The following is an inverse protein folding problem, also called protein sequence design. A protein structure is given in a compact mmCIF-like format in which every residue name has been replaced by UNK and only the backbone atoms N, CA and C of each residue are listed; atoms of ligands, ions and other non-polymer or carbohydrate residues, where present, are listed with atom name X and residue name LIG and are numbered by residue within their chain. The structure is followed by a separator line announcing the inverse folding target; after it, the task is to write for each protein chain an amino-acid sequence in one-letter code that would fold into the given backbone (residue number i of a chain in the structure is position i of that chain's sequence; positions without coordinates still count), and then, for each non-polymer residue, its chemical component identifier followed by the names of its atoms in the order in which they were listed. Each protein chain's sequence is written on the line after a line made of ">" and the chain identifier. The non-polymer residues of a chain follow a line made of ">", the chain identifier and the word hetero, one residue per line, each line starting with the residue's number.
data_IF_830835700784
#
_entry.id   IF_830835700784
#
_cell.length_a   1.000
_cell.length_b   1.000
_cell.length_c   1.000
_cell.angle_alpha   90.00
_cell.angle_beta   90.00
_cell.angle_gamma   90.00
#
_symmetry.space_group_name_H-M   'P 1'
#
loop_
_entity.id
_entity.type
_entity.pdbx_description
1 polymer ?
#
# COMPACT_ATOMS: atom_id res chain seq x y z
N UNK A 1 15.12 -16.83 0.10
CA UNK A 1 14.05 -16.60 0.60
C UNK A 1 13.62 -15.18 0.98
N UNK A 2 12.16 -15.04 0.77
CA UNK A 2 11.37 -13.46 1.41
C UNK A 2 11.74 -12.27 0.89
N UNK A 3 12.84 -11.74 -0.30
CA UNK A 3 12.45 -10.19 -0.53
C UNK A 3 11.10 -9.76 -0.82
N UNK A 4 10.21 -10.02 -0.86
CA UNK A 4 9.06 -9.24 -1.93
C UNK A 4 7.86 -9.19 -0.75
N UNK A 5 7.98 -9.82 0.65
CA UNK A 5 6.74 -9.02 1.60
C UNK A 5 7.26 -8.09 2.59
N UNK A 6 8.37 -7.51 2.04
CA UNK A 6 8.77 -6.34 2.69
C UNK A 6 8.56 -5.03 2.31
N UNK A 7 8.10 -4.31 0.63
CA UNK A 7 7.64 -3.32 0.45
C UNK A 7 5.99 -2.69 1.42
N UNK A 8 5.39 -3.86 1.17
CA UNK A 8 3.67 -4.03 1.42
C UNK A 8 3.69 -2.86 3.14
N UNK A 9 4.18 -4.35 3.59
CA UNK A 9 4.31 -4.21 5.27
C UNK A 9 4.73 -3.09 5.63
N UNK A 10 6.22 -2.73 5.43
CA UNK A 10 6.93 -1.76 5.53
C UNK A 10 5.69 0.19 5.19
N UNK A 11 5.51 0.14 4.46
CA UNK A 11 5.29 1.25 3.97
C UNK A 11 3.69 1.84 4.58
N UNK A 12 3.02 0.31 4.71
CA UNK A 12 1.85 0.16 5.50
C UNK A 12 1.91 0.56 7.60
N UNK A 13 2.90 0.07 7.66
CA UNK A 13 3.56 0.55 9.07
C UNK A 13 4.17 1.99 8.92
N UNK A 14 4.56 2.43 7.93
CA UNK A 14 4.23 4.12 8.22
C UNK A 14 3.16 5.11 8.08
N UNK A 15 2.43 4.16 7.13
CA UNK A 15 0.90 5.20 6.88
C UNK A 15 0.91 4.92 8.54
N UNK A 16 0.70 3.93 9.25
CA UNK A 16 0.17 3.62 11.01
C UNK A 16 1.20 4.60 12.15
N UNK A 17 1.70 4.69 11.47
CA UNK A 17 3.09 6.07 12.04
C UNK A 17 2.11 7.53 11.67
N UNK A 18 1.84 7.71 10.58
CA UNK A 18 1.57 8.97 10.49
C UNK A 18 -0.13 9.10 10.85
N UNK A 19 -1.14 8.06 10.87
CA UNK A 19 -1.94 7.98 11.86
C UNK A 19 -1.78 8.34 12.84
N UNK A 20 -0.98 7.66 13.83
CA UNK A 20 -0.93 8.11 14.80
C UNK A 20 -0.29 9.16 15.62
N UNK A 21 0.37 9.73 14.51
CA UNK A 21 0.44 11.56 14.54
C UNK A 21 -0.55 12.12 14.85
N UNK A 22 -1.41 12.01 13.80
CA UNK A 22 -2.80 13.07 13.96
C UNK A 22 -3.66 12.71 15.18
N UNK A 23 -3.27 11.44 16.16
CA UNK A 23 -4.28 11.24 17.16
C UNK A 23 -3.78 11.97 18.67
N UNK A 24 -2.65 12.76 18.24
CA UNK A 24 -2.03 13.62 19.63
C UNK A 24 -2.66 14.51 20.02
N UNK A 25 -2.96 14.73 20.77
CA UNK A 25 -3.42 16.47 21.36
C UNK A 25 -2.70 17.79 21.26
N UNK A 26 -1.44 17.12 20.66
CA UNK A 26 -0.54 18.77 20.64
C UNK A 26 -0.45 19.21 18.68
N UNK A 27 -1.34 19.35 18.29
CA UNK A 27 -1.18 19.24 16.82
C UNK A 27 -0.67 20.73 16.49
N UNK A 28 0.04 20.50 15.65
CA UNK A 28 0.98 21.74 15.09
C UNK A 28 0.28 21.37 13.73
N UNK A 29 -0.37 22.84 13.22
CA UNK A 29 -0.76 22.51 11.67
C UNK A 29 0.14 22.79 10.27
N UNK A 30 1.18 23.47 10.62
CA UNK A 30 2.34 23.03 9.85
C UNK A 30 3.15 21.81 9.53
N UNK A 31 3.73 21.08 10.70
CA UNK A 31 3.91 20.05 10.76
C UNK A 31 2.17 18.90 9.84
N UNK A 32 1.46 18.93 10.26
CA UNK A 32 0.26 18.47 9.98
C UNK A 32 0.11 18.41 8.42
N UNK A 33 0.27 19.36 7.60
CA UNK A 33 0.20 19.46 6.44
C UNK A 33 1.29 18.53 5.80
N UNK A 34 2.41 18.29 6.25
CA UNK A 34 3.98 17.64 5.79
C UNK A 34 3.54 16.52 5.68
N UNK A 35 2.99 15.92 7.25
CA UNK A 35 2.14 14.76 7.39
C UNK A 35 1.25 13.99 6.57
N UNK A 36 0.35 14.69 6.12
CA UNK A 36 -0.34 14.43 5.59
C UNK A 36 0.05 14.46 4.14
N UNK A 37 1.35 14.90 3.64
CA UNK A 37 1.84 15.07 2.13
C UNK A 37 2.50 13.49 2.17
N UNK A 38 3.33 13.30 2.98
CA UNK A 38 3.48 12.01 3.70
C UNK A 38 3.01 10.82 3.05
N UNK A 39 2.04 10.96 3.64
CA UNK A 39 0.86 9.92 4.02
C UNK A 39 0.11 9.63 2.46
N UNK A 40 -0.36 10.75 1.78
CA UNK A 40 -0.32 10.60 0.42
C UNK A 40 0.70 9.91 -0.40
N UNK A 41 1.45 10.29 -0.67
CA UNK A 41 2.54 9.34 -0.73
C UNK A 41 2.66 8.05 -0.85
N UNK A 42 2.73 7.71 0.62
CA UNK A 42 2.59 5.80 1.45
C UNK A 42 1.25 5.26 0.62
N UNK A 43 0.17 6.35 0.37
CA UNK A 43 -1.30 5.63 0.22
C UNK A 43 -0.94 5.41 -1.52
N UNK A 44 -0.19 5.65 -2.04
CA UNK A 44 -0.06 5.93 -3.35
C UNK A 44 0.51 4.85 -3.72
N UNK A 45 1.82 4.35 -2.88
CA UNK A 45 2.60 3.40 -2.94
C UNK A 45 1.89 1.69 -2.66
N UNK A 46 1.07 1.96 -2.03
CA UNK A 46 0.38 1.22 -1.46
C UNK A 46 -0.79 0.48 -2.22
N UNK A 47 -1.21 1.75 -3.10
CA UNK A 47 -2.72 1.53 -3.97
C UNK A 47 -1.99 0.52 -5.54
N UNK A 48 -0.70 1.56 -5.84
CA UNK A 48 0.63 0.63 -6.72
C UNK A 48 0.91 -1.04 -6.49
N UNK A 49 0.98 -1.51 -5.26
CA UNK A 49 1.25 -2.41 -4.74
C UNK A 49 0.44 -3.54 -4.84
N UNK A 50 -0.73 -3.02 -4.63
CA UNK A 50 -2.44 -3.67 -4.61
C UNK A 50 -2.70 -4.28 -5.95
N UNK A 51 -2.43 -3.02 -6.48
CA UNK A 51 -3.33 -3.16 -8.26
C UNK A 51 -2.36 -4.50 -9.01
N UNK A 52 -0.99 -4.35 -8.74
CA UNK A 52 -0.08 -4.69 -9.67
C UNK A 52 -0.31 -6.42 -8.70
N UNK A 53 -0.69 -7.04 -7.63
CA UNK A 53 -1.19 -8.37 -7.34
C UNK A 53 -2.40 -8.75 -7.83
N UNK A 54 -3.30 -7.90 -7.94
CA UNK A 54 -4.77 -7.82 -8.85
C UNK A 54 -4.20 -8.10 -9.93
N UNK A 55 -3.88 -7.44 -10.63
CA UNK A 55 -3.17 -8.03 -12.11
C UNK A 55 -2.69 -9.16 -11.79
N UNK A 56 -1.75 -9.83 -11.32
CA UNK A 56 -1.66 -11.01 -11.67
C UNK A 56 -2.31 -11.93 -11.02
N UNK A 57 -3.25 -11.19 -10.22
CA UNK A 57 -4.53 -12.57 -10.02
C UNK A 57 -5.29 -12.59 -11.31
N UNK A 58 -5.43 -11.58 -11.76
CA UNK A 58 -6.38 -12.08 -13.01
C UNK A 58 -5.76 -12.52 -13.82
N UNK A 59 -4.24 -12.53 -14.20
CA UNK A 59 -3.75 -13.15 -15.43
C UNK A 59 -3.70 -14.91 -15.04
N UNK A 60 -3.39 -15.17 -13.81
CA UNK A 60 -3.67 -16.43 -13.78
C UNK A 60 -4.91 -17.14 -13.43
N UNK A 61 -5.89 -16.64 -13.32
CA UNK A 61 -7.85 -16.89 -13.51
C UNK A 61 -7.70 -17.54 -14.99
N UNK A 62 -7.23 -16.22 -15.99
CA UNK A 62 -7.32 -16.33 -17.79
C UNK A 62 -6.13 -17.23 -17.80
N UNK A 63 -5.00 -17.42 -17.35
CA UNK A 63 -4.51 -18.91 -17.52
C UNK A 63 -5.14 -20.08 -17.28
N UNK A 64 -5.93 -20.29 -16.58
CA UNK A 64 -6.69 -21.56 -16.07
C UNK A 64 -7.80 -21.71 -16.68
N UNK A 65 -8.92 -20.80 -17.11
CA UNK A 65 -9.59 -21.19 -17.98
C UNK A 65 -9.67 -21.59 -19.38
N UNK A 66 -8.17 -21.00 -20.06
CA UNK A 66 -7.54 -21.62 -21.06
C UNK A 66 -7.37 -22.70 -21.15
N UNK A 67 -7.06 -23.29 -19.97
CA UNK A 67 -6.55 -24.64 -19.93
C UNK A 67 -7.38 -25.60 -19.83
N UNK A 68 -8.70 -25.45 -19.26
CA UNK A 68 -9.75 -25.91 -19.14
C UNK A 68 -10.54 -26.09 -20.40
N UNK A 69 -10.21 -25.20 -21.66
CA UNK A 69 -11.46 -25.74 -23.02
C UNK A 69 -10.20 -26.04 -23.58
N UNK A 70 -9.11 -26.63 -23.60
CA UNK A 70 -8.46 -27.16 -24.53
C UNK A 70 -8.24 -29.16 -23.95
#
# INVERSE_FOLDING_TARGET
>A
MAKEKVPFTKSYAELQKIVAWFERDDLDVEEGIKKFEEGMLIVKELKTYLNSLEVRIQELKKTNETLETL
#
